data_IF_939170157151
#
_entry.id   IF_939170157151
#
_cell.length_a   1.000
_cell.length_b   1.000
_cell.length_c   1.000
_cell.angle_alpha   90.00
_cell.angle_beta   90.00
_cell.angle_gamma   90.00
#
_symmetry.space_group_name_H-M   'P 1'
#
loop_
_entity.id
_entity.type
_entity.pdbx_description
1 polymer ?
#
# COMPACT_ATOMS: atom_id res chain seq x y z
N UNK A 1 -63.85 -44.99 -45.32
CA UNK A 1 -63.12 -43.74 -46.06
C UNK A 1 -62.52 -42.77 -45.40
N UNK A 2 -61.69 -42.58 -46.09
CA UNK A 2 -60.34 -41.29 -45.56
C UNK A 2 -60.86 -40.65 -44.35
N UNK A 3 -59.53 -40.58 -43.45
CA UNK A 3 -58.91 -39.39 -42.87
C UNK A 3 -59.51 -38.15 -42.39
N UNK A 4 -59.54 -37.95 -41.50
CA UNK A 4 -57.56 -37.25 -40.78
C UNK A 4 -57.78 -36.85 -38.86
N UNK A 5 -57.04 -36.60 -38.64
CA UNK A 5 -56.61 -36.37 -36.52
C UNK A 5 -56.72 -35.54 -36.12
N UNK A 6 -57.04 -35.18 -34.93
CA UNK A 6 -57.14 -34.46 -33.86
C UNK A 6 -56.29 -34.76 -32.54
N UNK A 7 -55.26 -34.07 -32.37
CA UNK A 7 -54.28 -34.19 -30.77
C UNK A 7 -54.95 -33.20 -30.21
N UNK A 8 -55.31 -33.94 -28.55
CA UNK A 8 -55.46 -32.92 -28.14
C UNK A 8 -54.11 -33.31 -26.37
N UNK A 9 -53.31 -32.37 -26.14
CA UNK A 9 -52.31 -32.62 -25.32
C UNK A 9 -53.28 -32.71 -24.04
N UNK A 10 -52.28 -33.55 -23.18
CA UNK A 10 -52.69 -33.72 -21.66
C UNK A 10 -51.34 -32.40 -21.21
N UNK A 11 -51.77 -32.39 -19.92
CA UNK A 11 -50.65 -31.58 -19.71
C UNK A 11 -50.76 -32.09 -18.19
N UNK A 12 -49.38 -32.30 -17.58
CA UNK A 12 -48.87 -33.15 -16.38
C UNK A 12 -48.13 -32.41 -16.04
N UNK A 13 -48.32 -31.44 -14.90
CA UNK A 13 -47.31 -30.77 -13.58
C UNK A 13 -46.71 -31.74 -13.35
N UNK A 14 -45.13 -31.58 -13.15
CA UNK A 14 -43.98 -32.13 -12.25
C UNK A 14 -43.40 -30.74 -11.70
N UNK A 15 -43.53 -30.74 -10.51
CA UNK A 15 -42.96 -29.84 -9.65
C UNK A 15 -41.71 -30.11 -9.53
N UNK A 16 -40.95 -29.27 -10.16
CA UNK A 16 -39.29 -28.76 -9.51
C UNK A 16 -39.66 -28.10 -8.41
N UNK A 17 -39.64 -28.69 -6.86
CA UNK A 17 -38.63 -28.45 -5.81
C UNK A 17 -37.35 -28.14 -6.44
N UNK A 18 -36.75 -26.38 -6.38
CA UNK A 18 -35.60 -26.15 -6.27
C UNK A 18 -34.70 -26.56 -4.88
N UNK A 19 -34.53 -27.09 -4.65
CA UNK A 19 -33.69 -26.95 -3.27
C UNK A 19 -32.08 -26.21 -3.93
N UNK A 20 -32.03 -24.77 -3.89
CA UNK A 20 -30.76 -24.18 -3.91
C UNK A 20 -30.03 -24.72 -2.82
N UNK A 21 -29.29 -25.08 -3.60
CA UNK A 21 -27.92 -25.22 -2.70
C UNK A 21 -27.00 -23.92 -2.40
N UNK A 22 -27.07 -23.38 -1.39
CA UNK A 22 -26.66 -22.10 -1.34
C UNK A 22 -25.02 -22.31 -1.53
N UNK A 23 -24.49 -22.26 -2.21
CA UNK A 23 -23.00 -22.50 -2.52
C UNK A 23 -22.45 -21.41 -0.94
N UNK A 24 -21.66 -22.20 -0.35
CA UNK A 24 -20.98 -21.37 0.96
C UNK A 24 -20.04 -20.61 0.46
N UNK A 25 -19.93 -19.46 0.99
CA UNK A 25 -19.15 -18.56 0.81
C UNK A 25 -17.85 -19.20 0.53
N UNK A 26 -16.42 -19.09 0.25
CA UNK A 26 -15.66 -19.66 -0.33
C UNK A 26 -14.72 -18.12 -0.03
N UNK A 27 -13.99 -18.81 0.97
CA UNK A 27 -13.26 -17.54 1.18
C UNK A 27 -12.01 -16.87 -0.21
N UNK A 28 -12.30 -15.75 -0.30
CA UNK A 28 -11.89 -14.94 -1.38
C UNK A 28 -10.78 -15.74 -1.87
N UNK A 29 -11.25 -16.65 -3.01
CA UNK A 29 -9.71 -17.44 -3.93
C UNK A 29 -9.16 -16.19 -5.10
N UNK A 30 -9.72 -14.88 -4.83
CA UNK A 30 -9.15 -13.50 -5.67
C UNK A 30 -8.30 -12.95 -4.89
N UNK A 31 -7.97 -12.97 -3.67
CA UNK A 31 -6.38 -12.80 -2.89
C UNK A 31 -5.64 -13.35 -3.15
N UNK A 32 -4.41 -12.18 -3.23
CA UNK A 32 -3.41 -12.82 -3.58
C UNK A 32 -2.67 -13.58 -5.18
N UNK A 33 -3.31 -13.32 -6.16
CA UNK A 33 -1.93 -14.36 -6.72
C UNK A 33 -1.87 -13.73 -7.61
N UNK A 34 -0.51 -13.78 -8.22
CA UNK A 34 0.06 -12.74 -9.24
C UNK A 34 0.41 -11.71 -8.80
N UNK A 35 1.45 -10.94 -8.45
CA UNK A 35 1.41 -9.55 -7.95
C UNK A 35 2.56 -8.84 -8.46
N UNK A 36 2.92 -9.24 -9.47
CA UNK A 36 2.67 -9.12 -10.73
C UNK A 36 3.17 -9.09 -12.33
N UNK A 37 3.02 -9.27 -13.47
CA UNK A 37 3.29 -9.07 -14.55
C UNK A 37 4.00 -7.95 -15.21
N UNK A 38 4.94 -7.38 -15.59
CA UNK A 38 5.05 -6.24 -16.07
C UNK A 38 5.07 -4.95 -15.88
N UNK A 39 4.80 -4.70 -14.52
CA UNK A 39 4.55 -4.03 -13.50
C UNK A 39 5.84 -2.69 -14.00
N UNK A 40 6.03 -0.84 -13.56
CA UNK A 40 7.25 -0.60 -13.60
C UNK A 40 7.28 -0.01 -11.72
N UNK A 41 7.78 -1.02 -11.23
CA UNK A 41 8.16 -0.71 -9.95
C UNK A 41 8.99 -0.96 -8.97
N UNK A 42 9.85 -0.41 -8.35
CA UNK A 42 11.20 -1.39 -7.56
C UNK A 42 11.87 0.38 -7.60
N UNK A 43 12.32 0.75 -6.38
CA UNK A 43 11.60 1.96 -5.96
C UNK A 43 12.48 2.94 -5.86
N UNK A 44 12.11 4.65 -5.96
CA UNK A 44 12.84 5.99 -4.82
C UNK A 44 12.12 5.22 -3.30
N UNK A 45 13.41 5.65 -2.16
CA UNK A 45 13.39 5.47 -1.26
C UNK A 45 11.58 6.05 -0.50
N UNK A 46 11.18 6.87 -1.09
CA UNK A 46 10.11 7.46 -1.08
C UNK A 46 9.18 8.08 -1.93
N UNK A 47 8.42 7.07 -2.71
CA UNK A 47 7.51 7.05 -2.87
C UNK A 47 6.38 7.77 -2.55
N UNK A 48 6.33 9.02 -2.10
CA UNK A 48 5.42 9.62 -0.70
C UNK A 48 4.53 10.70 -1.49
N UNK A 49 3.59 11.16 -0.60
CA UNK A 49 2.90 11.85 -1.57
C UNK A 49 3.69 13.20 -1.89
N UNK A 50 2.91 13.76 -2.77
CA UNK A 50 3.82 15.19 -3.82
C UNK A 50 2.98 16.61 -3.98
N UNK A 51 3.51 17.43 -3.43
CA UNK A 51 2.08 19.05 -3.38
C UNK A 51 3.30 19.56 -4.21
N UNK A 52 2.62 19.59 -5.60
CA UNK A 52 3.56 20.76 -6.73
C UNK A 52 4.58 20.30 -7.00
N UNK A 53 5.04 18.69 -6.93
CA UNK A 53 6.38 18.44 -7.18
C UNK A 53 7.28 18.40 -6.42
N UNK A 54 6.78 19.23 -4.72
CA UNK A 54 7.46 18.91 -3.46
C UNK A 54 7.44 17.67 -2.78
N UNK A 55 7.92 16.60 -2.62
CA UNK A 55 7.97 15.64 -1.44
C UNK A 55 7.58 15.86 -0.08
N UNK A 56 6.21 15.80 0.33
CA UNK A 56 5.85 15.86 1.63
C UNK A 56 5.54 14.28 2.43
N UNK A 57 6.64 13.81 2.78
CA UNK A 57 6.26 12.34 3.43
C UNK A 57 5.11 12.70 4.71
N UNK A 58 5.44 14.20 5.75
CA UNK A 58 4.56 14.03 6.56
C UNK A 58 4.20 15.05 6.86
N UNK A 59 3.07 15.42 7.47
CA UNK A 59 2.48 16.60 8.30
C UNK A 59 2.37 16.17 9.54
N UNK A 60 2.96 17.24 10.50
CA UNK A 60 2.40 17.47 11.88
C UNK A 60 1.20 18.11 12.29
N UNK A 61 0.48 17.65 13.27
CA UNK A 61 -1.06 17.65 13.46
C UNK A 61 -0.97 19.11 14.35
N UNK A 62 0.45 19.11 15.11
CA UNK A 62 0.61 20.59 15.88
C UNK A 62 0.85 21.64 14.70
N UNK A 63 1.48 21.82 13.42
CA UNK A 63 1.67 22.78 12.86
C UNK A 63 3.48 23.24 12.86
N UNK A 64 4.03 22.15 13.14
CA UNK A 64 5.14 22.59 13.52
C UNK A 64 5.92 21.90 11.72
N UNK A 65 6.78 22.52 11.27
CA UNK A 65 7.18 22.74 9.58
C UNK A 65 8.04 21.08 10.38
N UNK A 66 8.11 20.06 8.76
CA UNK A 66 8.60 19.35 8.79
C UNK A 66 9.12 18.77 7.55
N UNK A 67 10.25 18.64 6.84
CA UNK A 67 10.76 18.45 5.60
C UNK A 67 10.90 19.50 4.70
N UNK A 68 10.39 21.00 5.50
CA UNK A 68 10.18 22.26 4.54
C UNK A 68 8.15 22.18 4.02
N UNK A 69 7.42 21.60 5.31
CA UNK A 69 6.06 21.33 4.97
C UNK A 69 5.53 21.48 6.64
N UNK A 70 4.15 22.14 6.37
CA UNK A 70 3.63 22.55 7.89
C UNK A 70 1.93 22.65 7.13
N UNK A 71 1.61 21.82 7.67
CA UNK A 71 -0.11 22.05 8.11
C UNK A 71 -0.60 23.23 8.73
N UNK A 72 -1.32 24.40 7.71
CA UNK A 72 -1.79 25.37 8.56
C UNK A 72 -3.07 25.04 9.01
N UNK A 73 -4.43 24.52 8.38
CA UNK A 73 -5.80 24.48 8.46
C UNK A 73 -6.29 22.88 7.71
N UNK A 74 -7.01 22.45 8.19
CA UNK A 74 -8.01 21.71 7.61
C UNK A 74 -9.17 22.04 7.93
N UNK A 75 -10.20 21.96 7.16
CA UNK A 75 -11.59 22.41 6.90
C UNK A 75 -12.60 21.42 6.35
N UNK A 76 -13.62 20.87 7.20
CA UNK A 76 -14.31 19.76 6.24
C UNK A 76 -15.77 20.39 5.64
N UNK A 77 -15.88 20.07 3.97
CA UNK A 77 -17.24 20.51 3.78
C UNK A 77 -18.50 19.55 4.52
N UNK A 78 -19.08 20.65 5.14
CA UNK A 78 -20.04 20.84 5.96
C UNK A 78 -21.43 20.66 4.78
N UNK A 79 -22.56 19.37 5.45
CA UNK A 79 -24.14 19.62 4.34
C UNK A 79 -24.23 20.94 3.79
N UNK A 80 -24.09 21.83 4.63
CA UNK A 80 -24.81 23.03 4.14
C UNK A 80 -23.46 23.56 2.53
N UNK A 81 -22.75 22.90 2.43
CA UNK A 81 -21.93 23.46 0.97
C UNK A 81 -20.60 24.56 1.91
N UNK A 82 -20.34 24.53 3.09
CA UNK A 82 -19.36 25.61 3.60
C UNK A 82 -18.20 24.72 4.06
N UNK A 83 -17.14 25.45 4.01
CA UNK A 83 -16.03 24.53 4.82
C UNK A 83 -16.20 24.79 6.56
N UNK A 84 -16.18 24.29 7.03
CA UNK A 84 -15.98 24.14 8.70
C UNK A 84 -14.36 23.85 9.38
N UNK A 85 -13.55 24.38 9.63
CA UNK A 85 -12.16 24.36 10.00
C UNK A 85 -12.41 23.37 11.07
N UNK A 86 -11.67 22.20 11.27
CA UNK A 86 -11.08 21.45 12.47
C UNK A 86 -10.52 22.21 13.37
N UNK A 87 -10.94 21.91 14.37
CA UNK A 87 -9.67 22.13 15.99
C UNK A 87 -9.06 20.92 16.27
N UNK A 88 -9.74 19.86 16.31
CA UNK A 88 -9.03 18.88 16.53
C UNK A 88 -8.53 17.68 15.23
N UNK A 89 -7.42 16.71 15.02
CA UNK A 89 -7.31 15.93 13.49
C UNK A 89 -6.70 14.48 14.62
N UNK A 90 -6.83 13.49 14.25
CA UNK A 90 -6.50 12.45 14.89
C UNK A 90 -6.40 11.51 13.76
N UNK A 91 -5.49 10.54 13.74
CA UNK A 91 -5.44 9.32 12.52
C UNK A 91 -5.76 8.28 13.41
N UNK A 92 -6.22 7.36 13.20
CA UNK A 92 -6.47 5.88 14.22
C UNK A 92 -6.28 4.52 13.02
N UNK A 93 -5.54 4.19 13.29
CA UNK A 93 -5.90 3.21 12.29
C UNK A 93 -6.53 3.13 10.46
N UNK A 94 -5.64 4.32 10.20
CA UNK A 94 -5.55 4.85 8.71
C UNK A 94 -6.77 5.43 8.54
N UNK A 95 -7.64 5.93 9.59
CA UNK A 95 -9.08 6.71 9.40
C UNK A 95 -8.88 7.60 10.07
N UNK A 96 -8.90 8.96 9.34
CA UNK A 96 -8.91 10.39 9.69
C UNK A 96 -10.12 10.74 10.49
N UNK A 97 -10.18 11.31 11.38
CA UNK A 97 -10.98 11.64 12.76
C UNK A 97 -11.07 12.86 13.08
N UNK A 98 -11.79 14.11 12.96
CA UNK A 98 -12.07 15.29 13.65
C UNK A 98 -13.05 16.15 14.07
N UNK A 99 -12.95 17.21 14.79
CA UNK A 99 -14.04 17.69 15.42
C UNK A 99 -13.91 19.28 15.37
N UNK A 100 -14.79 20.13 15.20
CA UNK A 100 -14.98 21.37 14.77
C UNK A 100 -14.98 22.16 15.92
N UNK A 101 -14.90 23.65 16.15
CA UNK A 101 -15.10 24.29 16.82
C UNK A 101 -16.60 23.85 17.65
N UNK A 102 -17.54 24.00 17.08
CA UNK A 102 -18.87 23.51 17.53
C UNK A 102 -19.18 22.23 18.29
N UNK A 103 -18.21 21.15 18.29
CA UNK A 103 -18.25 20.03 18.48
C UNK A 103 -19.18 19.05 17.50
N UNK A 104 -19.38 19.39 16.40
CA UNK A 104 -19.07 18.40 15.45
C UNK A 104 -18.78 17.18 14.81
N UNK A 105 -18.19 15.74 15.09
CA UNK A 105 -17.59 14.89 14.67
C UNK A 105 -17.57 14.88 13.23
N UNK A 106 -16.53 14.42 12.37
CA UNK A 106 -16.60 13.81 11.28
C UNK A 106 -15.85 12.58 11.22
N UNK A 107 -15.61 11.60 10.63
CA UNK A 107 -14.72 10.42 9.91
C UNK A 107 -14.69 9.84 9.52
N UNK A 108 -13.43 8.89 8.51
CA UNK A 108 -13.58 8.73 7.06
C UNK A 108 -13.66 8.96 5.82
N UNK A 109 -15.23 8.68 5.61
CA UNK A 109 -15.71 9.26 4.17
C UNK A 109 -15.75 10.88 4.12
N UNK A 110 -16.45 11.38 5.31
CA UNK A 110 -16.69 12.68 5.77
C UNK A 110 -15.39 13.59 5.37
N UNK A 111 -14.11 12.97 5.16
CA UNK A 111 -13.15 14.09 4.81
C UNK A 111 -12.84 14.55 3.30
N UNK A 112 -13.66 13.39 2.47
CA UNK A 112 -13.80 13.43 1.27
C UNK A 112 -14.63 15.12 0.72
N UNK A 113 -13.85 16.34 -0.10
CA UNK A 113 -14.18 17.62 -0.37
C UNK A 113 -13.40 18.33 1.07
N UNK A 114 -12.75 17.48 1.77
CA UNK A 114 -11.79 18.55 2.84
C UNK A 114 -10.75 19.48 2.03
N UNK A 115 -10.56 20.64 2.38
CA UNK A 115 -9.56 21.55 2.67
C UNK A 115 -8.57 21.50 3.44
N UNK A 116 -7.25 21.14 2.86
CA UNK A 116 -5.81 21.00 3.91
C UNK A 116 -5.09 22.31 3.11
N UNK A 117 -4.81 22.92 4.12
CA UNK A 117 -3.83 24.36 3.14
C UNK A 117 -2.62 23.57 4.30
N UNK A 118 -2.01 24.05 3.41
CA UNK A 118 -0.24 23.80 3.43
C UNK A 118 0.77 24.54 3.08
N UNK A 119 1.51 25.04 3.96
CA UNK A 119 2.72 25.78 4.36
C UNK A 119 3.82 25.26 3.57
N UNK A 120 4.10 25.54 1.93
CA UNK A 120 5.60 24.84 1.61
C UNK A 120 6.62 25.79 1.63
N UNK A 121 7.81 25.18 2.02
CA UNK A 121 8.95 26.00 1.66
C UNK A 121 9.38 26.88 3.00
N UNK A 122 10.28 27.30 3.21
CA UNK A 122 10.50 28.40 4.61
C UNK A 122 11.15 29.97 4.46
N UNK A 123 10.34 30.77 5.24
CA UNK A 123 10.54 32.24 5.31
C UNK A 123 10.12 32.75 4.35
N UNK A 124 10.67 34.00 4.08
CA UNK A 124 9.80 34.87 2.43
C UNK A 124 8.76 34.48 1.47
N UNK A 125 9.96 33.23 1.03
CA UNK A 125 9.57 32.00 -0.15
C UNK A 125 8.34 30.84 0.14
N UNK A 126 7.91 31.22 0.99
CA UNK A 126 6.88 29.74 1.63
C UNK A 126 6.06 30.17 1.02
N UNK A 127 4.62 29.03 -0.29
CA UNK A 127 3.91 29.41 -0.41
C UNK A 127 2.57 28.37 0.20
N UNK A 128 1.82 29.01 0.31
CA UNK A 128 0.29 28.39 0.52
C UNK A 128 -0.14 27.53 -0.52
N UNK A 129 -0.57 26.10 -0.36
CA UNK A 129 -0.97 24.95 -1.12
C UNK A 129 -2.63 24.52 -0.94
N UNK A 130 -3.10 24.28 -1.45
CA UNK A 130 -4.55 23.71 -0.92
C UNK A 130 -4.80 22.18 -1.75
N UNK A 131 -4.35 21.31 -0.97
CA UNK A 131 -5.22 20.43 -1.15
C UNK A 131 -6.60 19.51 -0.57
N UNK A 132 -6.75 18.30 -1.33
CA UNK A 132 -8.69 18.20 -0.80
C UNK A 132 -8.39 16.45 -1.25
N UNK A 133 -9.44 16.03 -0.57
CA UNK A 133 -9.35 14.19 -0.52
C UNK A 133 -10.61 14.63 -1.18
N UNK A 134 -10.37 13.52 -2.60
CA UNK A 134 -11.15 13.38 -4.17
C UNK A 134 -12.10 12.16 -3.53
N UNK A 135 -11.73 11.29 -2.97
CA UNK A 135 -12.06 10.16 -2.90
C UNK A 135 -11.32 9.38 -2.05
N UNK A 136 -12.72 8.01 -1.12
CA UNK A 136 -12.18 7.57 0.40
C UNK A 136 -12.87 6.42 -0.17
N UNK A 137 -11.54 5.17 0.26
CA UNK A 137 -12.13 4.09 -0.65
C UNK A 137 -12.31 3.08 1.39
N UNK A 138 -13.08 2.66 1.57
CA UNK A 138 -13.20 1.76 3.04
C UNK A 138 -12.78 0.19 2.54
N UNK A 139 -11.92 0.43 3.03
CA UNK A 139 -11.51 -1.11 2.83
C UNK A 139 -10.82 -2.01 4.00
N UNK A 140 -10.95 -1.38 5.56
CA UNK A 140 -10.34 -2.23 6.75
C UNK A 140 -9.66 -3.12 6.45
N UNK A 141 -8.34 -3.19 6.86
CA UNK A 141 -7.35 -2.46 7.37
C UNK A 141 -6.82 -1.47 6.68
N UNK A 142 -6.93 -1.11 5.14
CA UNK A 142 -6.49 -0.64 3.77
C UNK A 142 -7.05 0.49 3.61
N UNK A 143 -8.21 0.93 4.22
CA UNK A 143 -8.62 1.93 4.12
C UNK A 143 -7.73 3.40 3.42
N UNK A 144 -8.37 3.54 2.83
CA UNK A 144 -7.36 4.76 1.73
C UNK A 144 -7.72 5.99 0.97
N UNK A 145 -7.06 7.17 1.22
CA UNK A 145 -7.61 8.55 0.45
C UNK A 145 -6.95 8.67 -0.74
N UNK A 146 -7.72 9.22 -1.90
CA UNK A 146 -7.65 9.73 -3.01
C UNK A 146 -7.08 11.58 -2.67
N UNK A 147 -5.81 11.89 -2.80
CA UNK A 147 -5.44 13.12 -2.56
C UNK A 147 -4.95 14.20 -3.69
N UNK A 148 -5.89 15.11 -3.69
CA UNK A 148 -5.60 16.26 -4.60
C UNK A 148 -5.08 17.62 -4.56
N UNK A 149 -4.43 18.20 -5.15
CA UNK A 149 -3.46 19.74 -5.26
C UNK A 149 -4.30 20.52 -6.64
N UNK A 150 -4.85 22.18 -6.15
CA UNK A 150 -4.46 22.54 -7.18
C UNK A 150 -5.17 23.76 -7.03
N UNK A 151 -4.82 24.79 -8.02
CA UNK A 151 -5.60 26.32 -7.32
C UNK A 151 -6.62 26.78 -6.27
N UNK A 152 -7.56 25.60 -6.66
CA UNK A 152 -9.00 25.95 -5.93
C UNK A 152 -9.17 24.10 -5.55
N UNK A 153 -10.00 23.86 -4.41
CA UNK A 153 -10.65 22.84 -3.97
C UNK A 153 -11.30 22.09 -5.30
N UNK A 154 -12.26 22.97 -5.40
CA UNK A 154 -13.30 23.01 -6.97
C UNK A 154 -12.58 22.81 -8.22
N UNK A 155 -11.45 22.68 -8.27
CA UNK A 155 -10.09 22.57 -9.47
C UNK A 155 -9.07 21.91 -9.13
N UNK A 156 -9.32 21.14 -7.92
CA UNK A 156 -7.72 20.39 -7.66
C UNK A 156 -8.23 19.15 -8.53
N UNK A 157 -6.81 18.66 -9.36
CA UNK A 157 -6.70 17.78 -10.14
C UNK A 157 -5.50 16.98 -10.62
N UNK A 158 -4.80 17.62 -9.75
CA UNK A 158 -2.85 17.18 -9.81
C UNK A 158 -3.36 16.14 -8.28
N UNK A 159 -3.15 14.11 -8.87
CA UNK A 159 -3.14 13.74 -8.07
C UNK A 159 -1.84 13.95 -7.28
N UNK A 160 -1.66 13.93 -5.44
CA UNK A 160 -0.62 14.23 -4.89
C UNK A 160 0.00 12.58 -4.47
N UNK A 161 -0.31 11.55 -5.21
CA UNK A 161 0.40 10.36 -5.28
C UNK A 161 0.45 9.93 -6.94
N UNK A 162 1.72 8.98 -7.00
CA UNK A 162 1.84 8.06 -8.76
C UNK A 162 0.79 7.47 -8.30
N UNK A 163 -0.02 7.05 -9.98
CA UNK A 163 -0.92 6.00 -10.15
C UNK A 163 -0.21 4.66 -9.68
N UNK A 164 -0.61 3.74 -9.04
CA UNK A 164 -0.11 2.58 -8.95
C UNK A 164 -0.69 1.83 -10.28
N UNK A 165 -0.49 1.16 -11.14
CA UNK A 165 -0.58 1.33 -12.57
C UNK A 165 -1.24 -0.86 -12.41
N UNK A 166 -0.68 -1.35 -10.92
CA UNK A 166 -1.57 -2.58 -10.44
C UNK A 166 -3.31 -2.28 -10.54
N UNK A 167 -3.34 -1.16 -9.85
CA UNK A 167 -4.76 -1.49 -9.31
C UNK A 167 -5.28 0.17 -10.22
N UNK A 168 -4.49 1.22 -11.14
CA UNK A 168 -5.18 1.80 -11.39
C UNK A 168 -5.42 3.28 -10.56
N UNK A 169 -5.13 2.99 -9.22
CA UNK A 169 -5.33 3.88 -8.37
C UNK A 169 -4.42 5.28 -8.15
N UNK A 170 -4.76 6.22 -7.29
CA UNK A 170 -3.21 7.44 -6.58
C UNK A 170 -3.86 7.60 -5.44
N UNK A 171 -3.86 6.62 -4.86
CA UNK A 171 -4.16 6.12 -3.30
C UNK A 171 -3.27 6.37 -2.69
N UNK A 172 -3.58 6.94 -1.10
CA UNK A 172 -2.67 6.45 -0.22
C UNK A 172 -3.69 5.92 1.03
N UNK A 173 -2.34 5.56 1.92
CA UNK A 173 -2.96 5.21 3.38
C UNK A 173 -2.06 5.92 4.09
N UNK A 174 -2.80 6.56 5.11
CA UNK A 174 -2.09 7.24 6.32
C UNK A 174 -1.53 6.25 7.32
N UNK A 175 -1.12 6.31 8.13
CA UNK A 175 0.12 6.04 8.88
C UNK A 175 0.09 7.18 10.08
N UNK A 176 -0.16 7.06 11.45
CA UNK A 176 -0.05 7.51 12.32
C UNK A 176 1.20 7.54 13.00
N UNK A 177 1.95 8.58 13.48
CA UNK A 177 2.86 9.08 14.04
C UNK A 177 4.70 8.14 13.68
N UNK A 178 4.75 7.89 11.69
CA UNK A 178 5.47 7.19 11.10
C UNK A 178 6.25 8.47 10.72
N UNK A 179 7.19 8.29 10.28
CA UNK A 179 7.93 8.65 9.35
C UNK A 179 9.37 7.68 8.64
N UNK A 180 9.57 8.42 7.54
CA UNK A 180 10.79 7.35 6.80
C UNK A 180 11.99 8.35 6.88
N UNK A 181 13.05 7.33 7.26
CA UNK A 181 14.52 8.11 6.99
C UNK A 181 15.10 8.45 5.48
N UNK A 182 15.53 9.39 5.09
CA UNK A 182 15.47 9.33 3.49
C UNK A 182 16.66 8.66 2.88
N UNK A 183 17.53 8.72 3.84
CA UNK A 183 19.15 8.13 3.84
C UNK A 183 18.65 6.90 3.95
N UNK A 184 18.57 6.28 4.61
CA UNK A 184 18.33 4.80 5.00
C UNK A 184 16.63 3.96 4.27
N UNK A 185 15.70 4.76 4.79
CA UNK A 185 14.66 4.29 4.11
C UNK A 185 13.96 3.35 5.63
N UNK A 186 14.72 4.00 6.80
CA UNK A 186 14.01 3.12 7.96
C UNK A 186 13.16 3.90 8.63
N UNK A 187 11.78 3.01 9.11
CA UNK A 187 10.65 3.31 9.44
C UNK A 187 11.00 4.25 10.92
N UNK A 188 10.72 5.25 11.15
CA UNK A 188 10.66 6.00 12.30
C UNK A 188 9.76 6.32 12.75
N UNK A 189 9.92 6.44 14.06
CA UNK A 189 8.56 6.79 15.34
C UNK A 189 8.45 8.51 14.79
N UNK A 190 7.21 9.15 14.67
CA UNK A 190 7.17 10.52 14.70
C UNK A 190 6.01 10.89 15.19
N UNK A 191 5.86 10.88 16.32
CA UNK A 191 4.61 11.40 17.68
C UNK A 191 3.97 12.58 16.87
N UNK A 192 2.61 13.06 16.70
CA UNK A 192 1.80 13.61 15.85
C UNK A 192 1.77 14.24 14.82
N UNK A 193 1.80 13.12 13.96
CA UNK A 193 2.14 13.71 12.16
C UNK A 193 1.34 11.95 11.78
N UNK A 194 1.10 12.96 10.67
CA UNK A 194 0.04 11.76 9.75
C UNK A 194 1.33 11.55 8.45
N UNK A 195 1.66 10.39 8.47
CA UNK A 195 2.37 9.76 6.74
C UNK A 195 1.92 9.76 5.57
N UNK A 196 1.22 9.60 4.66
CA UNK A 196 0.61 9.43 3.37
C UNK A 196 1.43 8.36 2.67
N UNK A 197 1.33 7.44 2.67
CA UNK A 197 1.87 5.83 1.79
C UNK A 197 1.48 5.70 0.56
N UNK A 198 1.42 6.40 -0.36
CA UNK A 198 0.72 6.14 -1.61
C UNK A 198 1.36 4.42 -1.83
N UNK A 199 -0.06 4.11 -2.31
CA UNK A 199 -0.04 2.72 -2.32
C UNK A 199 0.71 2.12 -3.36
N UNK A 200 1.35 3.29 -4.62
CA UNK A 200 3.47 2.83 -5.99
C UNK A 200 3.67 3.03 -4.82
N UNK A 201 4.43 3.29 -3.86
CA UNK A 201 5.44 3.51 -3.34
C UNK A 201 5.48 2.41 -2.26
N UNK A 202 6.80 1.80 -1.58
CA UNK A 202 6.98 0.90 -0.60
C UNK A 202 6.33 0.80 0.77
N UNK A 203 5.88 2.04 1.35
CA UNK A 203 4.98 1.88 2.51
C UNK A 203 3.45 1.28 2.36
N UNK A 204 2.76 2.39 1.67
CA UNK A 204 1.74 2.40 0.90
C UNK A 204 1.54 0.65 0.72
N UNK A 205 2.51 0.19 -0.06
CA UNK A 205 2.77 -1.12 -0.89
C UNK A 205 2.62 -2.66 0.41
N UNK A 206 3.33 -2.30 1.60
CA UNK A 206 3.58 -2.87 2.75
C UNK A 206 2.21 -2.93 3.19
N UNK A 207 2.15 -2.07 3.57
CA UNK A 207 0.45 -2.51 3.66
C UNK A 207 -0.53 -3.07 3.18
N UNK A 208 -0.84 -2.42 1.92
CA UNK A 208 -1.79 -3.33 1.03
C UNK A 208 -1.27 -5.07 0.65
N UNK A 209 -0.11 -5.55 1.08
CA UNK A 209 0.50 -6.56 0.85
C UNK A 209 -0.13 -7.37 2.83
N UNK A 210 -0.68 -6.66 3.30
CA UNK A 210 -1.59 -7.13 4.56
C UNK A 210 -0.66 -6.76 5.74
N UNK A 211 0.35 -5.87 5.79
CA UNK A 211 1.46 -5.72 6.70
C UNK A 211 1.01 -4.31 7.21
N UNK A 212 -0.07 -4.20 7.91
CA UNK A 212 -0.42 -2.66 8.70
C UNK A 212 0.40 -2.33 10.12
N UNK A 213 0.91 -1.33 10.51
CA UNK A 213 1.44 -1.42 11.53
C UNK A 213 0.87 -1.60 12.62
N UNK A 214 -0.39 -1.39 12.79
CA UNK A 214 -1.74 -1.73 14.13
C UNK A 214 -1.60 -3.43 14.03
N UNK A 215 -1.72 -3.79 13.23
CA UNK A 215 -1.89 -5.34 13.09
C UNK A 215 -1.05 -6.52 13.20
N UNK A 216 0.01 -6.48 12.76
CA UNK A 216 0.88 -7.17 12.46
C UNK A 216 2.52 -6.19 13.33
N UNK A 217 2.49 -5.08 13.46
CA UNK A 217 2.99 -4.24 14.40
C UNK A 217 4.33 -3.67 13.10
N UNK A 218 5.44 -2.37 14.00
CA UNK A 218 6.18 -2.02 13.35
C UNK A 218 7.33 -2.69 12.43
N UNK A 219 7.97 -4.26 13.21
CA UNK A 219 9.01 -4.58 12.32
C UNK A 219 8.29 -5.70 11.12
N UNK A 220 6.94 -5.68 10.81
CA UNK A 220 6.59 -6.93 9.77
C UNK A 220 6.75 -5.70 8.68
N UNK A 221 5.96 -4.44 9.11
CA UNK A 221 5.93 -3.22 8.11
C UNK A 221 7.18 -3.04 7.32
N UNK A 222 7.98 -2.40 8.49
CA UNK A 222 9.70 -2.58 7.94
C UNK A 222 9.99 -3.40 7.04
N UNK A 223 10.03 -4.72 7.45
CA UNK A 223 10.29 -5.57 6.89
C UNK A 223 9.76 -6.04 5.46
N UNK A 224 8.51 -5.62 5.58
CA UNK A 224 8.08 -5.76 4.14
C UNK A 224 8.19 -4.07 3.06
N UNK A 225 8.54 -3.52 3.65
CA UNK A 225 8.96 -1.97 2.69
C UNK A 225 10.92 -2.51 2.25
N UNK A 226 11.35 -3.05 2.98
CA UNK A 226 12.77 -3.58 2.11
C UNK A 226 12.58 -5.00 1.64
N UNK A 227 11.69 -5.73 1.85
CA UNK A 227 11.53 -6.49 0.76
C UNK A 227 11.04 -6.06 -0.54
N UNK A 228 10.19 -5.30 -0.63
CA UNK A 228 9.25 -4.63 -1.76
C UNK A 228 10.70 -3.78 -2.84
N UNK A 229 11.34 -3.13 -1.88
CA UNK A 229 12.75 -2.44 -2.74
C UNK A 229 14.15 -3.44 -2.73
N UNK A 230 13.91 -4.38 -2.50
CA UNK A 230 14.96 -5.10 -2.24
C UNK A 230 16.09 -4.83 -1.63
N UNK A 231 15.85 -3.80 -0.47
CA UNK A 231 16.74 -3.64 0.30
C UNK A 231 17.60 -4.49 1.10
N UNK A 232 18.64 -5.05 0.64
CA UNK A 232 19.02 -6.37 1.38
C UNK A 232 20.08 -6.26 2.61
N UNK A 233 20.35 -5.12 2.62
CA UNK A 233 21.18 -4.51 3.59
C UNK A 233 20.67 -3.52 4.62
N UNK A 234 19.82 -3.64 4.40
CA UNK A 234 18.98 -2.28 5.57
C UNK A 234 19.00 -0.91 4.94
N UNK A 235 19.94 -0.47 4.30
CA UNK A 235 20.65 0.80 4.21
C UNK A 235 20.24 1.62 3.48
N UNK A 236 18.37 1.35 2.54
CA UNK A 236 18.07 2.20 1.67
C UNK A 236 18.60 2.03 0.52
N UNK A 237 19.52 1.29 0.40
CA UNK A 237 19.84 1.00 -1.20
C UNK A 237 18.82 -0.23 -1.96
N UNK A 238 18.01 0.58 -2.78
CA UNK A 238 17.36 -0.51 -4.00
C UNK A 238 18.21 -1.51 -4.55
N UNK A 239 18.09 -2.67 -4.31
CA UNK A 239 19.01 -4.01 -5.45
C UNK A 239 17.83 -4.77 -6.03
N UNK A 240 16.66 -3.81 -6.78
CA UNK A 240 15.56 -4.05 -7.48
C UNK A 240 15.18 -3.18 -8.61
N UNK A 241 14.84 -2.98 -9.35
CA UNK A 241 14.34 -1.91 -10.52
C UNK A 241 12.12 -2.35 -10.68
N UNK A 242 12.43 -0.81 -10.76
CA UNK A 242 11.25 -1.23 -11.06
C UNK A 242 10.14 -1.99 -12.45
N UNK A 243 9.63 -2.73 -11.40
CA UNK A 243 8.72 -4.10 -12.63
C UNK A 243 9.18 -5.27 -12.26
N UNK A 244 10.08 -5.51 -11.39
CA UNK A 244 11.27 -6.74 -11.04
C UNK A 244 9.69 -7.96 -9.60
N UNK A 245 9.54 -9.18 -10.60
CA UNK A 245 8.75 -9.87 -10.17
C UNK A 245 9.35 -10.86 -8.58
N UNK A 246 8.50 -10.88 -8.11
CA UNK A 246 8.79 -11.75 -6.30
C UNK A 246 7.47 -12.43 -5.97
N UNK A 247 7.45 -13.55 -5.35
CA UNK A 247 6.73 -14.09 -4.37
C UNK A 247 7.23 -14.24 -3.05
N UNK A 248 6.12 -14.03 -1.78
CA UNK A 248 6.23 -13.95 -0.36
C UNK A 248 5.93 -14.96 -0.08
N UNK A 249 6.43 -15.83 1.24
CA UNK A 249 6.10 -15.97 2.21
C UNK A 249 6.54 -15.51 3.87
N UNK A 250 5.49 -15.64 4.67
CA UNK A 250 5.39 -14.89 5.72
C UNK A 250 5.23 -16.15 7.45
N UNK A 251 5.94 -15.64 8.41
CA UNK A 251 5.48 -16.14 9.65
C UNK A 251 4.15 -16.52 10.13
N UNK A 252 3.59 -14.90 9.61
CA UNK A 252 2.22 -14.84 10.22
C UNK A 252 1.17 -15.43 9.40
N UNK A 253 1.55 -16.10 8.04
CA UNK A 253 1.01 -16.57 7.21
C UNK A 253 -0.37 -16.03 6.16
N UNK A 254 0.19 -14.17 6.24
CA UNK A 254 -0.33 -13.29 5.40
C UNK A 254 -0.70 -13.89 3.76
N UNK A 255 0.91 -14.14 3.73
CA UNK A 255 1.38 -14.44 2.30
C UNK A 255 1.75 -16.06 2.29
N UNK A 256 1.58 -16.77 1.25
CA UNK A 256 2.44 -17.90 1.36
C UNK A 256 3.11 -17.95 -0.59
N UNK A 257 3.78 -19.06 -0.95
CA UNK A 257 4.23 -18.75 -2.05
C UNK A 257 3.39 -19.80 -2.94
N UNK A 258 3.60 -19.25 -4.12
CA UNK A 258 2.14 -20.00 -5.26
C UNK A 258 3.29 -21.48 -5.94
N UNK A 259 4.92 -20.71 -5.99
CA UNK A 259 5.47 -21.76 -7.18
C UNK A 259 6.61 -21.99 -5.75
N UNK A 260 6.82 -22.76 -4.79
CA UNK A 260 7.41 -23.05 -3.86
C UNK A 260 8.78 -23.62 -4.69
N UNK A 261 8.63 -24.07 -5.53
CA UNK A 261 9.96 -24.68 -6.25
C UNK A 261 10.82 -23.44 -7.05
N UNK A 262 10.46 -22.45 -6.79
CA UNK A 262 11.28 -20.95 -7.30
C UNK A 262 12.72 -20.82 -6.49
N UNK A 263 13.28 -20.24 -7.28
CA UNK A 263 15.26 -19.80 -6.44
C UNK A 263 14.69 -18.88 -5.30
N UNK A 264 15.04 -19.38 -4.38
CA UNK A 264 14.93 -18.54 -3.23
C UNK A 264 16.00 -17.24 -3.53
N UNK A 265 15.49 -16.08 -3.05
CA UNK A 265 15.89 -14.89 -3.22
C UNK A 265 16.42 -14.98 -1.79
N UNK A 266 15.77 -14.33 -0.50
CA UNK A 266 16.64 -13.30 0.79
C UNK A 266 15.33 -14.10 1.89
N UNK A 267 16.23 -14.20 2.80
CA UNK A 267 14.91 -14.20 3.80
C UNK A 267 15.63 -13.17 4.92
N UNK A 268 14.06 -12.58 5.53
CA UNK A 268 14.10 -11.00 6.08
C UNK A 268 13.76 -10.48 6.74
N UNK A 269 14.33 -9.60 7.96
CA UNK A 269 14.20 -9.42 9.06
C UNK A 269 13.89 -7.91 8.71
N UNK A 270 13.76 -6.72 9.88
CA UNK A 270 13.30 -5.40 9.76
C UNK A 270 15.07 -4.73 9.95
N UNK A 271 15.85 -5.40 9.81
CA UNK A 271 17.17 -4.64 9.17
C UNK A 271 17.95 -5.19 8.26
N UNK A 272 16.49 -5.59 6.97
CA UNK A 272 17.05 -6.07 5.85
C UNK A 272 17.57 -7.69 5.61
N UNK A 273 17.92 -8.18 4.79
CA UNK A 273 18.06 -9.36 4.05
C UNK A 273 18.92 -10.00 5.46
N UNK A 274 18.44 -11.53 6.34
CA UNK A 274 18.98 -12.31 7.13
C UNK A 274 20.49 -13.02 6.28
N UNK A 275 19.98 -13.18 5.27
CA UNK A 275 20.24 -13.91 4.08
C UNK A 275 19.81 -13.36 3.09
N UNK A 276 20.98 -13.80 1.61
CA UNK A 276 20.81 -14.10 0.87
C UNK A 276 21.61 -15.06 -0.51
N UNK A 277 20.49 -14.99 -1.57
CA UNK A 277 21.56 -16.52 -2.65
C UNK A 277 20.82 -16.25 -3.38
N UNK A 278 19.68 -15.53 -3.98
CA UNK A 278 19.98 -14.93 -5.36
C UNK A 278 19.00 -13.54 -5.75
N UNK A 279 19.91 -12.56 -6.04
CA UNK A 279 19.12 -11.32 -6.22
C UNK A 279 17.66 -11.56 -7.45
N UNK A 280 17.02 -11.07 -6.80
CA UNK A 280 15.81 -10.74 -7.82
C UNK A 280 15.91 -10.43 -9.41
N UNK A 281 16.88 -9.13 -9.45
CA UNK A 281 17.23 -8.66 -10.33
C UNK A 281 18.15 -9.21 -11.08
N UNK A 282 18.45 -9.69 -12.18
CA UNK A 282 19.46 -9.88 -13.27
C UNK A 282 20.62 -9.68 -13.56
N UNK A 283 20.77 -8.11 -13.06
CA UNK A 283 21.66 -7.20 -13.65
C UNK A 283 22.79 -7.16 -12.02
N UNK A 284 21.99 -8.19 -11.26
CA UNK A 284 23.00 -8.21 -9.43
C UNK A 284 23.39 -10.07 -9.73
N UNK A 285 24.52 -10.15 -8.42
CA UNK A 285 24.38 -11.34 -8.41
C UNK A 285 25.18 -11.21 -7.16
N UNK A 286 24.85 -12.57 -6.11
CA UNK A 286 24.88 -12.61 -5.02
C UNK A 286 26.66 -12.07 -4.56
N UNK A 287 27.09 -12.33 -5.14
CA UNK A 287 28.93 -12.05 -5.32
C UNK A 287 28.86 -10.52 -5.23
N UNK A 288 27.70 -9.49 -5.97
CA UNK A 288 28.04 -8.01 -5.84
C UNK A 288 27.56 -7.41 -4.66
N UNK A 289 26.41 -8.39 -4.28
CA UNK A 289 25.57 -7.72 -2.84
C UNK A 289 26.69 -7.32 -1.86
N UNK A 290 26.96 -6.08 -1.11
CA UNK A 290 27.76 -6.03 -0.24
C UNK A 290 27.15 -4.86 0.34
N UNK A 291 27.40 -5.41 2.03
CA UNK A 291 26.28 -4.79 3.12
C UNK A 291 28.00 -4.06 3.89
N UNK A 292 28.35 -2.68 4.13
CA UNK A 292 29.50 -2.55 4.34
C UNK A 292 30.80 -2.95 4.46
N UNK A 293 30.99 -3.48 2.85
CA UNK A 293 31.90 -4.02 2.35
C UNK A 293 31.98 -5.70 2.76
N UNK A 294 31.28 -6.27 3.40
CA UNK A 294 31.36 -7.57 3.56
C UNK A 294 29.78 -8.27 2.90
N UNK A 295 30.11 -9.11 2.54
CA UNK A 295 28.61 -10.03 2.05
C UNK A 295 27.47 -10.67 2.72
N UNK A 296 26.35 -10.51 2.21
CA UNK A 296 25.18 -11.13 3.50
C UNK A 296 25.42 -12.91 3.76
N UNK A 297 25.09 -13.46 5.06
CA UNK A 297 25.17 -14.74 5.21
C UNK A 297 24.86 -15.33 3.85
N UNK A 298 24.95 -16.40 2.96
CA UNK A 298 23.68 -17.10 2.03
C UNK A 298 22.82 -18.26 2.30
N UNK A 299 21.77 -17.52 2.30
CA UNK A 299 20.66 -18.82 1.94
C UNK A 299 20.90 -20.08 1.56
N UNK A 300 21.01 -21.44 2.12
CA UNK A 300 21.10 -22.96 1.59
C UNK A 300 19.85 -23.11 0.57
N UNK A 301 20.19 -24.49 -0.25
CA UNK A 301 19.54 -24.68 -1.43
C UNK A 301 18.64 -24.93 -0.45
N UNK A 302 17.95 -25.54 0.30
CA UNK A 302 16.68 -26.34 1.56
C UNK A 302 16.71 -25.38 2.71
N UNK A 303 16.74 -24.73 2.87
CA UNK A 303 16.66 -23.63 4.36
C UNK A 303 15.46 -23.39 4.05
N UNK A 304 15.09 -23.27 5.00
CA UNK A 304 13.29 -22.89 5.37
C UNK A 304 13.31 -21.65 6.50
N UNK A 305 11.84 -20.86 6.38
CA UNK A 305 12.22 -20.01 7.50
C UNK A 305 12.66 -19.83 8.62
N UNK A 306 12.15 -21.27 9.14
CA UNK A 306 12.81 -22.05 10.70
C UNK A 306 14.16 -21.95 10.48
N UNK A 307 14.56 -22.30 9.94
CA UNK A 307 16.38 -22.00 9.86
C UNK A 307 16.43 -20.81 10.12
N UNK A 308 16.24 -19.81 10.07
CA UNK A 308 16.67 -18.33 10.14
C UNK A 308 15.69 -17.52 11.60
N UNK A 309 16.04 -18.05 12.26
CA UNK A 309 15.20 -17.27 13.47
C UNK A 309 15.19 -15.99 13.85
N UNK A 310 15.56 -15.17 13.23
CA UNK A 310 15.31 -13.91 13.67
C UNK A 310 14.63 -12.88 11.91
N UNK A 311 14.39 -14.30 10.75
CA UNK A 311 13.49 -13.86 9.82
C UNK A 311 11.99 -14.11 9.56
N UNK A 312 11.59 -13.22 9.53
CA UNK A 312 9.96 -13.42 9.28
C UNK A 312 9.64 -13.25 8.28
N UNK A 313 10.09 -12.93 6.88
CA UNK A 313 10.03 -12.92 5.77
C UNK A 313 10.67 -13.69 4.69
N UNK A 314 9.92 -14.72 4.03
CA UNK A 314 11.04 -15.49 3.17
C UNK A 314 10.31 -14.93 1.57
N UNK A 315 11.36 -14.12 0.66
CA UNK A 315 11.32 -14.34 -0.96
C UNK A 315 11.75 -15.34 -1.49
N UNK A 316 10.97 -15.37 -2.95
CA UNK A 316 11.44 -16.03 -3.79
C UNK A 316 12.02 -14.93 -5.46
N UNK A 317 12.27 -15.39 -5.87
CA UNK A 317 12.72 -15.05 -7.35
C UNK A 317 11.64 -15.60 -8.09
N UNK A 318 10.83 -14.74 -9.05
CA UNK A 318 9.83 -15.20 -9.87
C UNK A 318 9.87 -15.34 -11.13
N UNK A 319 11.03 -16.32 -12.21
CA UNK A 319 11.54 -16.45 -13.21
C UNK A 319 10.40 -16.82 -14.07
N UNK A 320 9.85 -16.08 -14.64
CA UNK A 320 8.73 -16.90 -15.68
C UNK A 320 9.20 -17.24 -17.23
N UNK A 321 9.74 -18.58 -16.37
CA UNK A 321 9.79 -19.59 -17.49
C UNK A 321 8.36 -20.09 -17.95
N UNK A 322 7.64 -19.98 -18.77
CA UNK A 322 6.59 -20.27 -19.13
C UNK A 322 5.64 -19.12 -20.39
N UNK A 323 5.24 -19.51 -21.77
CA UNK A 323 4.67 -18.82 -22.21
C UNK A 323 3.71 -18.45 -21.82
N UNK A 324 3.52 -17.16 -21.72
CA UNK A 324 2.08 -16.80 -20.98
C UNK A 324 0.83 -17.13 -22.62
N UNK A 325 -0.41 -18.16 -21.08
CA UNK A 325 -1.06 -18.41 -21.87
C UNK A 325 -2.51 -17.22 -21.85
N UNK A 326 -2.86 -16.74 -22.86
CA UNK A 326 -3.34 -15.87 -22.75
C UNK A 326 -4.99 -15.83 -23.03
#
# INVERSE_FOLDING_TARGET
>A
MSYRPVLLSLLTTLALGCLSDEPSAEPNAAALSERCVGCDWGPPILNTHEVNGISVPALALDGTVRNGARLVEVAVLAAGGSMDPLVSIQLERGLLSGTTASGTAYEGADFVGSAWTVELGEGPGAELVLMTISDFIDDDPHSRYVLEHGPTIATATSANCEVDPVTGEASAILFDDLSVDEATGELVEETGSIYFGCISGAVGKAAMWGYVPWDHGRDAHQTTTRVVRADYCGDGKAWTVTGTPLQLEDEAKINEFLEPDELTEAMWGPDGAVCLRTPRYDAYAYATVSCDGLPLPKCGALDELADWPTAIMWSKRWDLLGPALW
#
